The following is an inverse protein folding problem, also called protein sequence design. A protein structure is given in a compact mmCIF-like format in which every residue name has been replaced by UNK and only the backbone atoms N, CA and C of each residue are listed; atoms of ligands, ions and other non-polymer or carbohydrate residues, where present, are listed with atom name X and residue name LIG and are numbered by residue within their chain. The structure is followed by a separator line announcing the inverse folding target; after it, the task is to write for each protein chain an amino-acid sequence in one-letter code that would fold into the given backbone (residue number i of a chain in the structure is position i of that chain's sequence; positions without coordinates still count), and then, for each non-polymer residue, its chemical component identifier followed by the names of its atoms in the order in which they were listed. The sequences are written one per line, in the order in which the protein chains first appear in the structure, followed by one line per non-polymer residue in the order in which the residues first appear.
data_IF_666565523101
#
_entry.id   IF_666565523101
#
_cell.length_a   1.000
_cell.length_b   1.000
_cell.length_c   1.000
_cell.angle_alpha   90.00
_cell.angle_beta   90.00
_cell.angle_gamma   90.00
#
_symmetry.space_group_name_H-M   'P 1'
#
loop_
_entity.id
_entity.type
_entity.pdbx_description
1 polymer ?
#
# COMPACT_ATOMS: atom_id res chain seq x y z
N UNK A 1 -38.20 2.44 -28.76
CA UNK A 1 -38.22 3.15 -27.43
C UNK A 1 -37.54 1.97 -25.84
N UNK A 2 -36.36 2.38 -25.72
CA UNK A 2 -35.71 1.72 -24.59
C UNK A 2 -34.38 2.44 -24.55
N UNK A 3 -34.71 3.34 -23.20
CA UNK A 3 -33.94 4.21 -22.84
C UNK A 3 -32.64 3.26 -21.73
N UNK A 4 -31.87 2.73 -22.43
CA UNK A 4 -30.48 2.58 -21.59
C UNK A 4 -30.19 3.56 -20.86
N UNK A 5 -30.66 3.79 -19.63
CA UNK A 5 -30.08 4.42 -18.32
C UNK A 5 -28.11 4.39 -18.19
N UNK A 6 -27.66 4.56 -18.41
CA UNK A 6 -25.94 4.61 -17.89
C UNK A 6 -26.27 4.92 -17.22
N UNK A 7 -25.79 4.14 -16.43
CA UNK A 7 -25.15 4.43 -14.75
C UNK A 7 -24.18 4.98 -14.62
N UNK A 8 -24.19 6.27 -14.39
CA UNK A 8 -22.88 7.14 -13.84
C UNK A 8 -22.40 6.32 -12.68
N UNK A 9 -21.11 5.77 -12.89
CA UNK A 9 -20.61 5.17 -11.87
C UNK A 9 -19.90 6.44 -10.95
N UNK A 10 -20.78 6.74 -9.99
CA UNK A 10 -20.15 7.64 -8.75
C UNK A 10 -19.20 7.16 -8.18
N UNK A 11 -17.67 7.88 -7.91
CA UNK A 11 -16.83 7.44 -7.58
C UNK A 11 -17.15 7.39 -5.95
N UNK A 12 -17.28 6.15 -5.33
CA UNK A 12 -17.81 5.62 -4.21
C UNK A 12 -17.24 6.57 -3.23
N UNK A 13 -17.66 7.12 -1.99
CA UNK A 13 -17.37 7.94 -0.79
C UNK A 13 -16.37 7.22 0.00
N UNK A 14 -16.48 6.11 -0.18
CA UNK A 14 -15.40 5.13 1.15
C UNK A 14 -13.80 5.33 -0.04
N UNK A 15 -13.85 5.91 -1.22
CA UNK A 15 -12.41 5.33 -2.21
C UNK A 15 -11.92 7.63 -1.83
N UNK A 16 -12.90 8.12 -1.92
CA UNK A 16 -12.64 9.49 -1.79
C UNK A 16 -11.76 9.94 -0.04
N UNK A 17 -12.54 9.24 0.83
CA UNK A 17 -11.84 8.90 2.00
C UNK A 17 -10.52 8.22 2.21
N UNK A 18 -10.28 6.86 1.48
CA UNK A 18 -8.94 6.81 2.04
C UNK A 18 -8.19 7.15 0.98
N UNK A 19 -8.33 7.51 0.20
CA UNK A 19 -7.80 8.87 -0.51
C UNK A 19 -7.02 10.17 -0.10
N UNK A 20 -8.18 10.78 0.81
CA UNK A 20 -7.71 12.10 1.16
C UNK A 20 -6.81 11.40 2.72
N UNK A 21 -7.30 10.28 3.53
CA UNK A 21 -6.19 9.73 4.44
C UNK A 21 -4.96 9.60 4.12
N UNK A 22 -4.54 8.83 2.84
CA UNK A 22 -3.50 8.89 2.11
C UNK A 22 -2.81 9.88 1.69
N UNK A 23 -3.50 10.92 1.64
CA UNK A 23 -2.78 12.21 1.10
C UNK A 23 -2.57 12.95 2.29
N UNK A 24 -3.11 12.79 3.33
CA UNK A 24 -3.36 14.12 4.86
C UNK A 24 -1.76 13.29 5.52
N UNK A 25 -1.50 11.81 5.17
CA UNK A 25 -0.31 11.09 5.86
C UNK A 25 0.73 11.10 5.39
N UNK A 26 0.93 11.86 3.92
CA UNK A 26 1.80 11.66 2.98
C UNK A 26 1.76 13.60 3.29
N UNK A 27 1.44 14.34 3.17
CA UNK A 27 1.45 15.61 3.56
C UNK A 27 2.35 15.52 4.89
N UNK A 28 1.41 14.96 6.28
CA UNK A 28 2.01 14.72 7.45
C UNK A 28 3.69 14.47 7.76
N UNK A 29 3.62 13.20 6.91
CA UNK A 29 5.28 12.36 6.55
C UNK A 29 6.32 13.93 5.81
N UNK A 30 5.31 14.45 4.75
CA UNK A 30 6.32 15.28 4.28
C UNK A 30 6.90 16.76 4.96
N UNK A 31 5.93 17.46 5.88
CA UNK A 31 6.24 18.38 6.67
C UNK A 31 7.20 17.63 7.96
N UNK A 32 6.61 16.81 8.81
CA UNK A 32 7.63 16.00 10.02
C UNK A 32 9.29 16.42 8.90
N UNK A 33 9.14 15.76 7.95
CA UNK A 33 10.71 15.98 7.21
C UNK A 33 10.96 17.02 7.00
N UNK A 34 10.66 18.09 6.43
CA UNK A 34 10.99 19.36 6.03
C UNK A 34 10.83 20.18 7.63
N UNK A 35 10.72 19.87 8.53
CA UNK A 35 11.26 20.64 9.80
C UNK A 35 12.27 19.46 10.25
N UNK A 36 12.94 19.16 9.71
CA UNK A 36 13.76 18.13 10.84
C UNK A 36 15.31 18.67 9.29
N UNK A 37 16.24 18.83 10.98
CA UNK A 37 17.30 19.56 10.31
C UNK A 37 17.71 18.27 9.18
N UNK A 38 18.39 18.96 7.88
CA UNK A 38 18.73 18.16 6.86
C UNK A 38 19.79 17.22 7.26
N UNK A 39 20.88 17.28 8.00
CA UNK A 39 21.45 16.64 8.57
C UNK A 39 21.50 14.75 9.46
N UNK A 40 19.95 15.17 10.05
CA UNK A 40 19.55 13.53 10.44
C UNK A 40 18.38 13.04 9.37
N UNK A 41 17.96 13.57 8.11
CA UNK A 41 16.66 13.22 7.37
C UNK A 41 17.05 11.75 6.94
N UNK A 42 15.92 10.62 7.38
CA UNK A 42 16.51 9.34 6.91
C UNK A 42 15.18 9.29 5.86
N UNK A 43 14.30 10.08 5.98
CA UNK A 43 13.26 9.69 4.40
C UNK A 43 12.56 8.65 4.80
N UNK A 44 12.67 7.63 5.65
CA UNK A 44 12.49 6.66 5.78
C UNK A 44 11.87 6.15 7.29
N UNK A 45 11.08 5.53 7.79
CA UNK A 45 10.36 4.76 9.35
C UNK A 45 9.33 4.46 9.42
N UNK A 46 8.38 4.49 10.62
CA UNK A 46 7.12 4.54 11.20
C UNK A 46 6.49 5.20 11.64
N UNK A 47 5.36 5.82 11.41
CA UNK A 47 4.48 6.99 12.01
C UNK A 47 3.83 6.62 13.04
N UNK A 48 4.17 6.07 14.38
CA UNK A 48 3.48 5.98 15.67
C UNK A 48 3.76 4.67 15.77
N UNK A 49 4.61 3.91 15.40
CA UNK A 49 5.27 2.51 15.58
C UNK A 49 4.28 1.87 14.37
N UNK A 50 3.43 2.12 14.12
CA UNK A 50 2.78 1.40 13.01
C UNK A 50 2.66 1.41 11.57
N UNK A 51 2.22 2.74 11.22
CA UNK A 51 2.39 2.69 9.86
C UNK A 51 3.54 3.22 9.24
N UNK A 52 4.32 2.24 8.52
CA UNK A 52 5.56 2.24 7.99
C UNK A 52 5.27 3.33 6.77
N UNK A 53 6.39 4.06 6.72
CA UNK A 53 5.93 5.08 5.23
C UNK A 53 8.49 5.05 4.86
N UNK A 54 8.15 5.12 3.25
CA UNK A 54 8.95 5.39 2.86
C UNK A 54 9.26 6.27 1.84
N UNK A 55 10.06 7.67 1.98
CA UNK A 55 9.79 8.48 0.92
C UNK A 55 10.92 8.41 -0.30
N UNK A 56 11.49 7.27 0.02
CA UNK A 56 13.01 7.21 -0.95
C UNK A 56 12.59 6.74 -2.40
N UNK A 57 13.03 7.54 -3.32
CA UNK A 57 13.12 7.06 -4.75
C UNK A 57 12.64 5.25 -5.08
N UNK A 58 11.58 5.34 -5.37
CA UNK A 58 11.38 3.53 -5.81
C UNK A 58 12.35 3.20 -6.72
N UNK A 59 12.69 2.06 -6.33
CA UNK A 59 13.75 1.22 -6.99
C UNK A 59 12.84 0.20 -7.79
N UNK A 60 12.62 -0.27 -8.37
CA UNK A 60 12.76 -1.62 -9.21
C UNK A 60 12.78 -2.56 -8.09
N UNK A 61 13.41 -2.96 -7.84
CA UNK A 61 14.23 -4.38 -6.84
C UNK A 61 12.83 -4.15 -5.95
N UNK A 62 12.91 -2.49 -4.88
CA UNK A 62 12.24 -2.51 -3.68
C UNK A 62 10.63 -2.70 -4.09
N UNK A 63 10.30 -2.29 -5.33
CA UNK A 63 9.08 -2.09 -5.85
C UNK A 63 8.77 -3.51 -5.68
N UNK A 64 9.46 -4.66 -6.33
CA UNK A 64 8.91 -6.02 -6.15
C UNK A 64 8.78 -6.66 -5.09
N UNK A 65 9.99 -6.15 -3.81
CA UNK A 65 9.60 -6.94 -2.90
C UNK A 65 9.07 -6.59 -2.22
N UNK A 66 8.11 -5.28 -1.92
CA UNK A 66 7.16 -4.83 -0.94
C UNK A 66 5.75 -5.60 -2.17
N UNK A 67 5.86 -6.18 -3.63
CA UNK A 67 4.79 -6.60 -3.81
C UNK A 67 4.66 -8.37 -4.03
N UNK A 68 5.81 -8.85 -4.17
CA UNK A 68 5.96 -10.12 -4.05
C UNK A 68 7.08 -10.69 -3.73
N UNK A 69 7.30 -11.17 -2.34
CA UNK A 69 8.11 -11.50 -1.93
C UNK A 69 7.68 -12.96 -1.15
N UNK A 70 8.13 -13.89 -1.88
CA UNK A 70 7.67 -15.48 -1.54
C UNK A 70 8.58 -16.24 -0.28
N UNK A 71 9.94 -15.54 0.15
CA UNK A 71 10.16 -15.86 1.52
C UNK A 71 9.76 -15.43 2.94
N UNK A 72 8.65 -14.30 2.53
CA UNK A 72 8.14 -14.00 3.49
C UNK A 72 6.42 -14.69 4.15
N UNK A 73 6.29 -14.72 4.56
CA UNK A 73 4.83 -15.30 4.86
C UNK A 73 4.31 -14.38 5.20
N UNK A 74 4.11 -13.10 5.68
CA UNK A 74 3.90 -12.28 5.78
C UNK A 74 2.63 -11.52 4.08
N UNK A 75 1.31 -11.27 4.70
CA UNK A 75 0.55 -11.15 3.84
C UNK A 75 0.17 -9.51 3.43
N UNK A 76 0.89 -8.57 4.39
CA UNK A 76 1.02 -7.11 4.48
C UNK A 76 2.53 -7.11 4.77
N UNK A 77 3.17 -6.13 3.23
CA UNK A 77 4.58 -5.55 3.87
C UNK A 77 4.75 -4.21 3.67
N UNK A 78 5.68 -3.82 4.24
CA UNK A 78 5.76 -2.21 4.69
C UNK A 78 6.07 -1.57 2.87
N UNK A 79 5.14 -0.20 2.24
CA UNK A 79 5.24 -0.26 0.97
C UNK A 79 6.33 0.18 0.68
N UNK A 80 7.05 0.30 -0.72
CA UNK A 80 8.47 0.86 -1.12
C UNK A 80 8.63 1.54 -1.31
N UNK A 81 7.48 3.00 -1.62
CA UNK A 81 7.02 4.27 -2.02
C UNK A 81 5.97 4.64 -1.20
N UNK A 82 5.73 6.27 -0.31
CA UNK A 82 5.03 6.57 0.25
C UNK A 82 4.70 5.71 1.58
N UNK A 83 3.23 6.28 2.40
CA UNK A 83 2.90 5.65 3.49
C UNK A 83 2.25 4.66 3.49
N UNK A 84 2.42 3.76 4.00
CA UNK A 84 1.26 2.48 4.50
C UNK A 84 1.64 1.05 4.07
N UNK A 85 1.45 -0.09 3.94
CA UNK A 85 1.24 -1.01 3.59
C UNK A 85 1.04 -1.78 2.07
N UNK A 86 1.79 -2.64 1.35
CA UNK A 86 1.91 -3.23 0.15
C UNK A 86 0.96 -4.82 0.17
N UNK A 87 0.37 -5.20 -0.22
CA UNK A 87 -0.44 -6.83 -0.16
C UNK A 87 1.03 -7.43 -0.79
N UNK A 88 1.83 -8.68 -0.35
CA UNK A 88 2.45 -9.43 -0.25
C UNK A 88 1.40 -10.15 -1.67
N UNK A 89 1.84 -10.42 -3.12
CA UNK A 89 0.75 -11.46 -3.92
C UNK A 89 1.29 -12.34 -4.27
N UNK A 90 2.85 -13.08 -3.39
CA UNK A 90 3.29 -13.99 -3.51
C UNK A 90 2.38 -14.97 -2.55
N UNK A 91 2.16 -14.27 -1.19
CA UNK A 91 1.30 -15.22 -0.67
C UNK A 91 0.21 -15.42 -0.52
N UNK A 92 -0.52 -14.17 -1.03
CA UNK A 92 -1.95 -14.60 -1.60
C UNK A 92 -2.07 -15.59 -2.39
N UNK A 93 -0.98 -15.83 -3.85
CA UNK A 93 -1.75 -16.69 -4.34
C UNK A 93 -1.35 -18.18 -4.03
N UNK A 94 -0.20 -18.46 -3.14
CA UNK A 94 0.33 -19.89 -2.43
C UNK A 94 -1.46 -19.85 -1.49
N UNK A 95 -2.21 -19.27 -0.59
CA UNK A 95 -3.31 -19.21 0.03
C UNK A 95 -4.62 -20.00 -0.82
N UNK A 96 -4.12 -18.77 -2.06
CA UNK A 96 -5.53 -19.45 -3.34
C UNK A 96 -4.92 -20.73 -3.36
N UNK A 97 -3.97 -21.41 -3.81
CA UNK A 97 -3.33 -22.79 -4.23
C UNK A 97 -4.09 -23.28 -3.13
N UNK A 98 -3.62 -23.17 -1.73
CA UNK A 98 -4.00 -24.24 -1.04
C UNK A 98 -4.71 -24.45 -0.79
N UNK A 99 -6.21 -23.54 -0.85
CA UNK A 99 -7.86 -23.69 -0.34
C UNK A 99 -7.99 -24.65 -1.58
N UNK A 100 -7.59 -24.40 -3.16
CA UNK A 100 -8.13 -25.26 -4.42
C UNK A 100 -7.75 -26.58 -4.34
N UNK A 101 -6.98 -26.46 -3.60
CA UNK A 101 -6.30 -28.59 -3.35
C UNK A 101 -7.12 -29.22 -2.18
N UNK A 102 -7.79 -28.30 -1.10
CA UNK A 102 -8.31 -28.52 -0.21
C UNK A 102 -10.11 -28.59 -0.78
N UNK A 103 -10.30 -28.44 -1.80
CA UNK A 103 -11.98 -28.25 -2.37
C UNK A 103 -11.79 -29.86 -3.45
N UNK A 104 -10.51 -30.24 -3.43
CA UNK A 104 -10.53 -31.30 -4.08
C UNK A 104 -10.00 -33.01 -3.65
N UNK A 105 -9.76 -33.08 -2.06
CA UNK A 105 -9.45 -34.32 -1.56
C UNK A 105 -10.76 -34.84 -1.48
#
# INVERSE_FOLDING_TARGET
MTDKKQKRKGRSPVKNLIGLVSLGLLVTAFVKELRTPTETRTWHGELFGVVPYDLRPPTPTRIRQSLWQPESDRLILPRSFGVGWSVNFARVVELANRRTGDDHA
#
